data_IF_350872193919
#
_entry.id   IF_350872193919
#
_cell.length_a   1.000
_cell.length_b   1.000
_cell.length_c   1.000
_cell.angle_alpha   90.00
_cell.angle_beta   90.00
_cell.angle_gamma   90.00
#
_symmetry.space_group_name_H-M   'P 1'
#
loop_
_entity.id
_entity.type
_entity.pdbx_description
1 polymer ?
#
# COMPACT_ATOMS: atom_id res chain seq x y z
N UNK A 1 14.04 -7.93 -17.00
CA UNK A 1 12.74 -8.88 -17.10
C UNK A 1 12.06 -9.14 -15.76
N UNK A 2 10.85 -9.57 -15.44
CA UNK A 2 10.70 -10.15 -14.43
C UNK A 2 10.50 -11.52 -13.89
N UNK A 3 11.10 -11.99 -15.72
CA UNK A 3 11.15 -13.54 -15.66
C UNK A 3 11.82 -14.10 -14.46
N UNK A 4 12.73 -13.51 -13.92
CA UNK A 4 13.81 -14.37 -12.79
C UNK A 4 13.09 -14.16 -11.30
N UNK A 5 11.76 -13.37 -11.30
CA UNK A 5 11.40 -13.80 -9.62
C UNK A 5 10.37 -13.96 -9.72
N UNK A 6 9.89 -14.75 -8.42
CA UNK A 6 9.12 -15.70 -8.16
C UNK A 6 7.64 -14.61 -7.49
N UNK A 7 8.36 -13.50 -6.56
CA UNK A 7 7.46 -12.82 -5.70
C UNK A 7 7.56 -11.48 -5.82
N UNK A 8 6.81 -10.55 -5.23
CA UNK A 8 7.07 -8.98 -4.98
C UNK A 8 6.74 -8.78 -3.69
N UNK A 9 7.57 -8.06 -2.75
CA UNK A 9 7.78 -7.49 -1.83
C UNK A 9 7.52 -6.07 -1.92
N UNK A 10 6.63 -5.25 -2.28
CA UNK A 10 6.61 -3.37 -1.71
C UNK A 10 7.12 -3.39 -0.91
N UNK A 11 8.63 -2.75 -0.32
CA UNK A 11 9.11 -2.05 0.84
C UNK A 11 8.12 -0.30 0.53
N UNK A 12 7.53 -0.37 1.14
CA UNK A 12 6.34 1.33 0.79
C UNK A 12 7.34 2.05 1.36
N UNK A 13 8.24 2.13 2.61
CA UNK A 13 8.52 2.77 3.36
C UNK A 13 9.61 4.06 2.52
N UNK A 14 10.73 2.86 1.60
CA UNK A 14 11.37 3.04 0.70
C UNK A 14 11.15 3.82 -0.80
N UNK A 15 9.42 3.01 -1.24
CA UNK A 15 8.92 3.60 -2.30
C UNK A 15 8.29 4.99 -2.05
N UNK A 16 8.28 5.48 -1.01
CA UNK A 16 7.61 6.31 -0.35
C UNK A 16 8.75 7.30 -0.23
N UNK A 17 10.07 7.15 0.29
CA UNK A 17 10.77 8.00 0.23
C UNK A 17 11.36 8.82 -1.12
N UNK A 18 11.47 7.75 -2.24
CA UNK A 18 11.77 7.41 -3.36
C UNK A 18 10.69 8.89 -4.34
N UNK A 19 9.78 8.52 -4.32
CA UNK A 19 8.19 9.27 -4.78
C UNK A 19 8.44 9.79 -4.31
N UNK A 20 8.20 10.71 -3.04
CA UNK A 20 8.25 11.98 -2.82
C UNK A 20 9.44 12.80 -2.93
N UNK A 21 11.02 12.12 -2.79
CA UNK A 21 11.75 12.75 -2.71
C UNK A 21 12.08 13.59 -1.14
N UNK A 22 11.83 12.33 -0.39
CA UNK A 22 12.03 12.80 1.07
C UNK A 22 12.52 12.14 1.82
N UNK A 23 13.83 12.48 2.80
CA UNK A 23 14.14 11.30 3.91
C UNK A 23 13.27 11.61 4.59
N UNK A 24 12.85 9.68 5.81
CA UNK A 24 11.86 10.08 6.63
C UNK A 24 12.45 10.74 7.88
N UNK A 25 13.75 10.20 8.32
CA UNK A 25 14.22 10.88 9.26
C UNK A 25 14.38 12.38 9.19
N UNK A 26 14.45 12.67 8.38
CA UNK A 26 14.70 14.11 7.85
C UNK A 26 12.82 15.20 8.21
N UNK A 27 12.32 14.32 7.60
CA UNK A 27 10.94 15.30 7.42
C UNK A 27 10.62 14.84 8.80
N UNK A 28 10.25 14.37 9.69
CA UNK A 28 9.30 13.78 10.43
C UNK A 28 9.46 15.10 11.71
N UNK A 29 10.87 15.01 11.89
CA UNK A 29 11.30 16.25 12.99
C UNK A 29 11.73 17.26 11.88
N UNK A 30 11.15 18.04 11.07
CA UNK A 30 11.06 19.38 10.30
C UNK A 30 10.34 19.85 9.62
N UNK A 31 9.66 19.31 8.60
CA UNK A 31 8.67 19.95 8.16
C UNK A 31 7.43 19.32 7.72
N UNK A 32 6.89 17.99 7.92
CA UNK A 32 5.85 17.15 7.71
C UNK A 32 4.78 17.55 8.21
N UNK A 33 5.03 17.38 9.74
CA UNK A 33 3.71 18.32 10.98
C UNK A 33 3.58 19.46 10.29
N UNK A 34 4.26 20.33 10.56
CA UNK A 34 3.45 21.40 9.42
C UNK A 34 2.91 21.08 8.08
N UNK A 35 3.60 20.66 6.83
CA UNK A 35 2.54 20.15 5.76
C UNK A 35 0.99 19.76 6.02
N UNK A 36 1.14 18.92 7.45
CA UNK A 36 -0.23 17.67 7.73
C UNK A 36 -0.92 19.45 8.10
N UNK A 37 -0.46 20.00 9.38
CA UNK A 37 -1.19 20.65 9.83
C UNK A 37 -1.80 21.95 8.87
N UNK A 38 -1.14 22.69 7.54
CA UNK A 38 -1.34 23.75 6.86
C UNK A 38 -2.17 22.51 5.61
N UNK A 39 -2.39 21.60 6.09
CA UNK A 39 -3.10 20.68 4.93
C UNK A 39 -2.81 20.69 3.85
N UNK A 40 -1.22 20.68 3.00
CA UNK A 40 -0.31 20.75 2.06
C UNK A 40 -0.70 19.04 1.96
N UNK A 41 -0.13 18.18 2.87
CA UNK A 41 -0.42 16.84 2.96
C UNK A 41 -2.00 16.74 4.07
N UNK A 42 -2.58 15.59 3.21
CA UNK A 42 -3.47 14.72 3.80
C UNK A 42 -3.47 13.80 5.11
N UNK A 43 -2.84 13.22 4.83
CA UNK A 43 -2.17 12.43 6.00
C UNK A 43 -0.59 12.42 5.91
N UNK A 44 -0.04 11.76 7.14
CA UNK A 44 1.73 11.20 6.99
C UNK A 44 1.59 9.96 5.64
N UNK A 45 2.33 10.19 4.41
CA UNK A 45 2.66 9.77 3.82
C UNK A 45 3.61 8.31 4.15
N UNK A 46 3.95 8.14 4.97
CA UNK A 46 4.77 6.91 5.95
C UNK A 46 3.73 6.12 6.42
N UNK A 47 2.36 6.38 7.23
CA UNK A 47 1.44 5.87 7.97
C UNK A 47 0.44 5.38 7.00
N UNK A 48 -0.13 6.63 6.06
CA UNK A 48 -1.22 5.76 5.07
C UNK A 48 -0.24 6.22 4.27
N UNK A 49 -0.81 4.99 2.90
CA UNK A 49 -0.01 4.90 1.97
C UNK A 49 -0.70 6.15 0.84
N UNK A 50 0.07 6.79 0.09
CA UNK A 50 -0.39 7.72 -0.74
C UNK A 50 -0.94 6.66 -2.24
N UNK A 51 -2.36 6.65 -2.32
CA UNK A 51 -2.86 6.18 -2.99
C UNK A 51 -2.33 6.25 -4.71
N UNK A 52 -2.20 8.06 -4.66
CA UNK A 52 -2.24 9.05 -6.05
C UNK A 52 -0.79 9.05 -6.66
N UNK A 53 0.24 8.86 -5.93
CA UNK A 53 1.61 9.02 -6.73
C UNK A 53 1.86 7.56 -6.18
N UNK A 54 2.79 6.88 -5.13
CA UNK A 54 3.33 5.59 -4.75
C UNK A 54 2.21 4.52 -5.32
N UNK A 55 1.07 4.69 -4.75
CA UNK A 55 0.10 3.70 -5.28
C UNK A 55 -0.05 3.42 -6.55
N UNK A 56 0.29 4.37 -7.99
CA UNK A 56 -0.28 4.45 -9.01
C UNK A 56 1.70 3.42 -9.33
N UNK A 57 2.41 3.67 -8.54
CA UNK A 57 3.62 2.95 -9.05
C UNK A 57 3.56 1.20 -8.68
N UNK A 58 2.89 0.93 -7.18
CA UNK A 58 2.56 -0.13 -6.88
C UNK A 58 1.37 -0.89 -7.36
N UNK A 59 0.78 -0.30 -8.40
CA UNK A 59 -0.61 -1.21 -9.35
C UNK A 59 0.72 -1.22 -10.64
N UNK A 60 0.98 -0.40 -11.07
CA UNK A 60 1.93 -0.29 -12.31
C UNK A 60 2.80 -1.50 -12.27
N UNK A 61 3.62 -1.72 -11.09
CA UNK A 61 4.62 -3.26 -10.63
C UNK A 61 3.64 -3.99 -10.34
N UNK A 62 2.27 -3.97 -9.93
CA UNK A 62 1.70 -5.20 -10.06
C UNK A 62 1.29 -6.34 -11.18
N UNK A 63 0.74 -4.93 -12.09
CA UNK A 63 0.29 -5.06 -13.42
C UNK A 63 1.68 -5.62 -14.23
N UNK A 64 2.70 -4.93 -14.47
CA UNK A 64 3.21 -5.27 -15.01
C UNK A 64 4.01 -6.71 -15.36
N UNK A 65 4.21 -6.62 -13.61
CA UNK A 65 4.82 -8.23 -13.07
C UNK A 65 3.84 -9.25 -13.25
N UNK A 66 2.67 -9.42 -12.96
CA UNK A 66 1.72 -10.39 -13.39
C UNK A 66 1.68 -10.52 -15.04
N UNK A 67 2.25 -9.22 -15.98
CA UNK A 67 2.01 -9.47 -17.45
C UNK A 67 2.93 -10.47 -18.13
N UNK A 68 3.80 -10.58 -16.95
CA UNK A 68 5.16 -11.02 -17.94
C UNK A 68 5.27 -12.33 -16.58
N UNK A 69 4.93 -12.79 -15.65
CA UNK A 69 4.84 -13.96 -15.12
C UNK A 69 3.43 -14.05 -14.06
N UNK A 70 2.36 -14.86 -14.61
CA UNK A 70 0.98 -14.76 -14.18
C UNK A 70 0.81 -15.49 -12.64
N UNK A 71 2.20 -16.16 -12.25
CA UNK A 71 2.05 -16.84 -10.90
C UNK A 71 2.73 -16.15 -9.87
N UNK A 72 2.80 -14.81 -10.22
CA UNK A 72 3.65 -14.08 -9.46
C UNK A 72 2.73 -13.59 -8.51
N UNK A 73 3.71 -13.65 -7.23
CA UNK A 73 3.11 -13.83 -5.84
C UNK A 73 3.55 -12.36 -5.09
N UNK A 74 2.73 -11.10 -5.20
CA UNK A 74 2.88 -10.07 -5.10
C UNK A 74 2.16 -9.45 -3.30
N UNK A 75 3.27 -8.89 -2.58
CA UNK A 75 2.62 -8.29 -1.42
C UNK A 75 3.60 -7.14 -0.91
N UNK A 76 2.86 -6.60 -0.07
CA UNK A 76 3.57 -5.58 0.80
C UNK A 76 3.69 -5.75 2.41
N UNK A 77 5.01 -4.96 2.59
CA UNK A 77 5.82 -5.21 3.47
C UNK A 77 5.77 -3.29 4.77
N UNK A 78 5.86 -3.40 5.36
CA UNK A 78 6.19 -2.45 6.56
C UNK A 78 5.11 -1.79 7.02
N UNK A 79 4.75 -0.21 7.59
CA UNK A 79 4.08 0.30 8.10
C UNK A 79 2.52 0.49 7.90
N UNK A 80 2.44 0.50 6.29
CA UNK A 80 0.86 0.40 5.79
C UNK A 80 0.64 -0.90 5.49
N UNK A 81 0.83 -2.02 5.62
CA UNK A 81 0.52 -3.34 5.75
C UNK A 81 -0.43 -3.57 7.02
N UNK A 82 0.01 -2.30 8.69
CA UNK A 82 -1.18 -2.37 8.79
C UNK A 82 -2.03 -1.50 9.42
N UNK A 83 -2.02 -0.33 8.39
CA UNK A 83 -3.28 0.54 8.18
C UNK A 83 -4.35 0.24 7.20
N UNK A 84 -5.43 0.76 8.07
CA UNK A 84 -6.55 -0.54 7.05
C UNK A 84 -7.01 0.46 5.72
N UNK A 85 -6.73 1.69 5.32
CA UNK A 85 -6.83 1.83 4.11
C UNK A 85 -6.00 1.81 3.47
N UNK A 86 -4.63 1.51 3.49
CA UNK A 86 -3.99 0.80 2.72
C UNK A 86 -3.91 -0.43 2.37
N UNK A 87 -4.43 -1.38 3.75
CA UNK A 87 -4.55 -2.80 3.04
C UNK A 87 -5.61 -2.82 2.43
N UNK A 88 -6.98 -1.87 2.34
CA UNK A 88 -8.19 -1.80 1.60
C UNK A 88 -7.50 -1.58 -0.02
N UNK A 89 -6.48 -0.71 -0.18
CA UNK A 89 -5.73 -0.10 -1.49
C UNK A 89 -5.56 -1.76 -2.05
N UNK A 90 -4.42 -2.23 -1.19
CA UNK A 90 -3.78 -3.49 -1.74
C UNK A 90 -4.70 -4.62 -1.81
N UNK A 91 -5.83 -5.12 -1.30
CA UNK A 91 -6.44 -6.04 -1.46
C UNK A 91 -8.09 -5.63 -2.81
N UNK A 92 -7.65 -4.00 -3.21
CA UNK A 92 -8.06 -3.49 -4.27
C UNK A 92 -7.30 -3.20 -6.15
N UNK A 93 -5.85 -3.23 -5.55
CA UNK A 93 -4.48 -3.32 -6.29
C UNK A 93 -4.68 -5.23 -6.86
N UNK A 94 -5.36 -5.91 -5.97
CA UNK A 94 -5.38 -7.83 -6.31
C UNK A 94 -4.05 -8.43 -5.46
N UNK A 95 -2.82 -8.09 -4.68
CA UNK A 95 -1.76 -8.11 -3.77
C UNK A 95 -2.24 -9.46 -2.99
N UNK A 96 -1.66 -10.67 -2.95
CA UNK A 96 -1.52 -11.92 -2.36
C UNK A 96 -2.03 -11.68 -1.00
N UNK A 97 -0.63 -11.04 -0.42
CA UNK A 97 -0.82 -10.21 0.98
C UNK A 97 -0.41 -9.07 1.59
N UNK A 98 -1.07 -9.33 2.77
CA UNK A 98 -0.07 -7.73 3.15
C UNK A 98 0.56 -8.24 5.00
N UNK A 99 1.43 -7.64 5.04
CA UNK A 99 2.89 -8.28 6.03
C UNK A 99 3.13 -6.87 7.11
N UNK A 100 2.90 -6.74 8.10
CA UNK A 100 2.85 -6.14 9.19
C UNK A 100 3.47 -6.71 10.44
N UNK A 101 3.62 -5.42 11.75
CA UNK A 101 3.86 -6.14 12.71
C UNK A 101 3.16 -6.71 13.62
N UNK A 102 3.51 -7.44 14.37
CA UNK A 102 2.81 -8.64 15.13
C UNK A 102 1.45 -7.92 15.86
N UNK A 103 1.71 -6.83 16.70
CA UNK A 103 0.16 -6.37 17.13
C UNK A 103 -0.61 -5.50 16.32
N UNK A 104 0.05 -5.37 14.79
CA UNK A 104 -1.45 -4.92 13.67
C UNK A 104 -1.64 -6.10 12.94
N UNK A 105 -1.31 -7.41 13.18
CA UNK A 105 -2.04 -8.48 12.44
C UNK A 105 -3.10 -8.59 12.34
N UNK A 106 -4.20 -8.30 14.28
CA UNK A 106 -5.97 -7.98 13.89
C UNK A 106 -6.31 -7.07 13.32
N UNK A 107 -5.56 -6.06 13.08
CA UNK A 107 -5.85 -4.82 12.47
C UNK A 107 -6.26 -5.04 10.88
N UNK A 108 -4.53 -5.66 10.29
CA UNK A 108 -4.71 -5.57 8.87
C UNK A 108 -5.85 -6.85 8.64
N UNK A 109 -6.14 -8.20 9.21
CA UNK A 109 -6.89 -9.31 9.20
C UNK A 109 -8.31 -8.49 8.96
N UNK A 110 -8.93 -7.76 10.10
CA UNK A 110 -10.16 -7.09 9.75
C UNK A 110 -10.30 -6.07 8.76
N UNK A 111 -9.51 -5.29 8.19
CA UNK A 111 -9.50 -4.30 7.44
C UNK A 111 -9.39 -5.15 6.09
N UNK A 112 -8.75 -6.11 5.92
CA UNK A 112 -8.45 -7.28 4.53
C UNK A 112 -10.06 -8.07 4.93
N UNK A 113 -10.81 -8.52 5.58
CA UNK A 113 -12.25 -8.90 5.68
C UNK A 113 -13.29 -7.74 5.25
N UNK A 114 -12.88 -6.92 6.10
CA UNK A 114 -13.73 -5.71 5.31
C UNK A 114 -14.03 -4.95 3.88
N UNK A 115 -12.99 -4.89 3.04
CA UNK A 115 -12.82 -4.87 1.93
C UNK A 115 -13.30 -5.91 1.00
N UNK A 116 -13.14 -7.46 1.55
CA UNK A 116 -14.17 -8.13 0.64
C UNK A 116 -15.55 -7.87 0.69
N UNK A 117 -15.90 -7.95 1.71
CA UNK A 117 -17.26 -7.47 2.14
C UNK A 117 -17.58 -6.38 1.38
N UNK A 118 -17.19 -5.45 1.64
CA UNK A 118 -17.78 -4.26 0.56
C UNK A 118 -17.33 -4.13 -0.88
N UNK A 119 -16.22 -4.94 -1.14
CA UNK A 119 -16.58 -5.61 -2.91
C UNK A 119 -17.55 -6.58 -3.09
N UNK A 120 -17.68 -7.61 -2.16
CA UNK A 120 -19.14 -8.12 -2.19
C UNK A 120 -20.69 -7.19 -2.12
N UNK A 121 -20.35 -6.52 -1.38
CA UNK A 121 -21.85 -5.49 -1.71
C UNK A 121 -22.25 -4.34 -2.57
N UNK A 122 -20.88 -4.29 -3.51
CA UNK A 122 -20.80 -3.34 -4.38
C UNK A 122 -21.04 -4.15 -5.51
N UNK A 123 -20.69 -5.33 -5.52
CA UNK A 123 -21.56 -6.32 -6.60
C UNK A 123 -22.61 -6.46 -6.82
N UNK A 124 -23.20 -6.94 -6.01
CA UNK A 124 -25.21 -7.24 -5.23
C UNK A 124 -25.52 -5.98 -5.54
N UNK A 125 -24.90 -4.85 -6.02
CA UNK A 125 -25.96 -3.85 -5.72
C UNK A 125 -26.00 -3.20 -7.68
N UNK A 126 -24.81 -3.70 -8.20
CA UNK A 126 -24.66 -3.66 -9.46
C UNK A 126 -25.44 -4.69 -10.22
N UNK A 127 -25.79 -5.50 -10.00
CA UNK A 127 -27.02 -6.61 -10.40
C UNK A 127 -28.52 -6.50 -10.13
#
# INVERSE_FOLDING_TARGET
RCSRSRFFSFGTNDLTQTTFGLSRDDAEGKFLPAYIKKKILRDDPFQVLDQTGVGELVEMGTQRGRKTNPDLEVGICGEHGGEPSSVKFCYGVGMDYVSCSPYRVPIARLAAAQAKLEENRNTKKAD
#
